data_IF_852995025632
#
_entry.id   IF_852995025632
#
_cell.length_a   1.000
_cell.length_b   1.000
_cell.length_c   1.000
_cell.angle_alpha   90.00
_cell.angle_beta   90.00
_cell.angle_gamma   90.00
#
_symmetry.space_group_name_H-M   'P 1'
#
loop_
_entity.id
_entity.type
_entity.pdbx_description
1 polymer ?
#
# COMPACT_ATOMS: atom_id res chain seq x y z
N UNK A 1 3.79 -49.32 38.82
CA UNK A 1 3.76 -47.95 38.82
C UNK A 1 5.09 -47.39 37.51
N UNK A 2 3.62 -47.21 36.22
CA UNK A 2 3.97 -46.81 34.78
C UNK A 2 4.24 -44.71 35.36
N UNK A 3 5.33 -44.23 35.40
CA UNK A 3 5.87 -42.69 34.73
C UNK A 3 5.09 -42.25 33.58
N UNK A 4 4.27 -41.66 33.55
CA UNK A 4 3.64 -41.23 31.72
C UNK A 4 5.04 -39.75 31.52
N UNK A 5 5.82 -40.18 30.82
CA UNK A 5 6.87 -39.17 30.16
C UNK A 5 5.54 -37.80 29.89
N UNK A 6 5.22 -36.91 30.28
CA UNK A 6 5.42 -35.48 29.98
C UNK A 6 6.47 -35.37 28.92
N UNK A 7 5.97 -35.19 27.82
CA UNK A 7 6.99 -34.81 26.84
C UNK A 7 6.17 -34.78 25.54
N UNK A 8 6.19 -33.50 24.85
CA UNK A 8 6.97 -32.31 24.60
C UNK A 8 6.47 -31.49 23.68
N UNK A 9 6.31 -30.00 23.95
CA UNK A 9 5.64 -28.93 22.83
C UNK A 9 5.51 -29.24 21.30
N UNK A 10 4.55 -29.59 21.15
CA UNK A 10 4.00 -30.00 19.36
C UNK A 10 3.18 -28.09 19.32
N UNK A 11 3.26 -27.20 19.39
CA UNK A 11 2.74 -26.16 19.60
C UNK A 11 3.67 -25.19 18.73
N UNK A 12 4.74 -25.37 18.03
CA UNK A 12 6.23 -25.10 17.55
C UNK A 12 6.06 -25.80 16.21
N UNK A 13 5.45 -26.32 15.69
CA UNK A 13 5.60 -26.66 14.09
C UNK A 13 5.18 -25.89 13.15
N UNK A 14 4.16 -24.85 13.89
CA UNK A 14 3.43 -23.55 12.71
C UNK A 14 4.24 -22.16 12.33
N UNK A 15 5.33 -21.96 12.81
CA UNK A 15 6.70 -20.96 12.74
C UNK A 15 7.24 -20.67 11.55
N UNK A 16 7.64 -22.20 10.99
CA UNK A 16 8.48 -22.35 9.84
C UNK A 16 7.98 -22.24 8.42
N UNK A 17 8.72 -20.71 8.15
CA UNK A 17 8.13 -20.00 7.05
C UNK A 17 7.47 -19.16 6.78
N UNK A 18 7.28 -17.80 7.28
CA UNK A 18 6.36 -16.70 7.03
C UNK A 18 6.70 -16.85 5.36
N UNK A 19 5.84 -16.79 4.47
CA UNK A 19 5.84 -17.16 3.39
C UNK A 19 6.35 -15.81 2.73
N UNK A 20 7.31 -15.39 2.26
CA UNK A 20 8.03 -13.93 2.20
C UNK A 20 6.93 -13.14 1.63
N UNK A 21 6.10 -13.83 0.51
CA UNK A 21 4.67 -13.08 -0.31
C UNK A 21 4.02 -12.30 0.99
N UNK A 22 4.17 -13.41 2.24
CA UNK A 22 2.84 -13.11 2.89
C UNK A 22 3.37 -11.73 3.36
N UNK A 23 4.96 -11.70 4.00
CA UNK A 23 5.36 -11.00 4.87
C UNK A 23 5.26 -9.45 3.72
N UNK A 24 5.76 -9.69 2.52
CA UNK A 24 5.89 -8.17 1.71
C UNK A 24 4.60 -7.79 1.49
N UNK A 25 3.64 -8.86 1.47
CA UNK A 25 2.26 -7.88 1.02
C UNK A 25 1.83 -7.33 2.46
N UNK A 26 1.93 -7.71 3.32
CA UNK A 26 1.62 -7.00 4.98
C UNK A 26 2.53 -5.67 5.13
N UNK A 27 3.33 -5.60 4.52
CA UNK A 27 4.34 -4.54 4.41
C UNK A 27 4.03 -3.45 3.91
N UNK A 28 3.67 -3.97 2.30
CA UNK A 28 3.37 -2.85 1.03
C UNK A 28 1.62 -2.68 1.58
N UNK A 29 1.21 -3.60 2.52
CA UNK A 29 -0.04 -3.38 2.98
C UNK A 29 -0.48 -2.09 3.41
N UNK A 30 0.50 -2.03 4.42
CA UNK A 30 0.79 -0.95 5.91
C UNK A 30 1.56 0.32 5.16
N UNK A 31 2.48 0.23 4.49
CA UNK A 31 3.42 1.16 4.22
C UNK A 31 2.49 2.40 3.16
N UNK A 32 1.59 1.66 2.25
CA UNK A 32 1.00 2.42 0.83
C UNK A 32 -0.04 3.57 1.53
N UNK A 33 -0.76 3.12 2.74
CA UNK A 33 -1.82 4.43 3.37
C UNK A 33 -0.97 5.15 3.74
N UNK A 34 0.32 5.19 4.41
CA UNK A 34 1.13 6.31 4.80
C UNK A 34 1.83 7.07 3.81
N UNK A 35 2.00 6.08 2.55
CA UNK A 35 2.75 7.03 1.53
C UNK A 35 1.54 7.69 0.45
N UNK A 36 0.47 7.31 0.68
CA UNK A 36 -0.67 7.88 0.10
C UNK A 36 -0.88 9.55 0.90
N UNK A 37 -1.02 9.36 2.23
CA UNK A 37 -1.04 10.77 3.04
C UNK A 37 -0.02 11.68 3.17
N UNK A 38 1.48 11.11 2.86
CA UNK A 38 2.44 11.60 2.49
C UNK A 38 2.23 12.31 1.01
N UNK A 39 2.22 11.78 0.16
CA UNK A 39 1.97 12.33 -1.40
C UNK A 39 0.66 13.20 -1.30
N UNK A 40 -0.31 13.33 -0.60
CA UNK A 40 -1.49 14.07 -0.45
C UNK A 40 -1.17 15.51 0.08
N UNK A 41 -0.04 15.24 1.24
CA UNK A 41 0.43 16.60 1.39
C UNK A 41 1.37 17.26 0.56
N UNK A 42 2.37 16.97 -0.23
CA UNK A 42 2.82 16.99 -0.75
C UNK A 42 2.36 17.90 -2.14
N UNK A 43 1.31 16.82 -2.52
CA UNK A 43 0.32 17.87 -3.59
C UNK A 43 -0.47 18.72 -2.89
N UNK A 44 -0.85 19.14 -1.53
CA UNK A 44 -1.29 20.27 -1.31
C UNK A 44 -0.45 21.06 -1.25
N UNK A 45 0.68 21.34 -0.71
CA UNK A 45 2.08 22.11 -0.95
C UNK A 45 1.81 22.88 -2.37
N UNK A 46 2.00 21.44 -3.13
CA UNK A 46 2.07 22.14 -4.94
C UNK A 46 1.10 23.38 -5.10
N UNK A 47 -0.39 22.62 -4.94
CA UNK A 47 -1.57 23.37 -5.36
C UNK A 47 -1.47 24.35 -4.57
N UNK A 48 -1.16 25.00 -3.12
CA UNK A 48 -1.41 25.73 -2.59
C UNK A 48 0.04 26.53 -2.77
N UNK A 49 0.74 26.09 -3.90
CA UNK A 49 1.74 27.18 -4.14
C UNK A 49 2.87 27.66 -3.06
N UNK A 50 2.93 26.79 -2.27
CA UNK A 50 4.30 26.27 -1.56
C UNK A 50 5.05 25.67 -2.29
N UNK A 51 4.64 24.50 -3.78
CA UNK A 51 6.14 23.60 -3.98
C UNK A 51 5.93 24.50 -5.60
N UNK A 52 6.90 24.82 -6.72
CA UNK A 52 6.74 24.78 -7.44
C UNK A 52 6.64 23.73 -8.55
N UNK A 53 6.86 22.71 -8.14
CA UNK A 53 6.11 21.22 -8.70
C UNK A 53 6.00 20.25 -8.18
N UNK A 54 4.94 19.48 -9.24
CA UNK A 54 4.41 18.41 -8.91
C UNK A 54 5.11 17.59 -8.47
N UNK A 55 4.91 16.86 -7.48
CA UNK A 55 5.87 15.15 -6.44
C UNK A 55 5.62 14.23 -7.49
N UNK A 56 6.03 13.97 -8.91
CA UNK A 56 5.78 13.13 -9.79
C UNK A 56 7.20 12.06 -9.37
N UNK A 57 8.26 12.40 -8.55
CA UNK A 57 8.81 11.14 -8.07
C UNK A 57 8.15 10.38 -6.87
N UNK A 58 7.63 11.34 -6.11
CA UNK A 58 6.83 10.27 -4.92
C UNK A 58 5.90 9.22 -5.52
N UNK A 59 5.23 9.79 -6.43
CA UNK A 59 3.82 9.27 -7.34
C UNK A 59 4.40 7.95 -7.83
N UNK A 60 5.30 8.12 -8.42
CA UNK A 60 5.99 7.11 -9.42
C UNK A 60 6.17 5.94 -8.80
N UNK A 61 7.21 6.47 -6.89
CA UNK A 61 7.69 5.31 -6.55
C UNK A 61 6.21 5.16 -6.14
N UNK A 62 5.03 5.74 -5.35
CA UNK A 62 3.94 4.89 -4.90
C UNK A 62 3.47 4.19 -5.83
N UNK A 63 3.08 4.67 -7.20
CA UNK A 63 2.49 3.77 -8.25
C UNK A 63 2.93 2.48 -8.39
N UNK A 64 4.53 2.23 -8.85
CA UNK A 64 5.25 1.11 -8.68
C UNK A 64 4.97 0.35 -7.56
N UNK A 65 4.72 0.60 -6.51
CA UNK A 65 4.36 -0.18 -5.03
C UNK A 65 2.99 -0.38 -5.27
N UNK A 66 2.33 -0.13 -5.67
CA UNK A 66 0.59 -0.40 -5.70
C UNK A 66 0.83 -0.90 -6.46
N UNK A 67 1.40 -1.52 -7.76
CA UNK A 67 1.35 -1.89 -8.65
C UNK A 67 2.08 -3.65 -8.26
N UNK A 68 3.12 -3.45 -7.40
CA UNK A 68 3.79 -4.90 -6.83
C UNK A 68 2.39 -5.11 -5.71
N UNK A 69 1.87 -3.91 -5.26
CA UNK A 69 0.56 -5.10 -4.09
C UNK A 69 0.03 -5.40 -5.39
N UNK A 70 -0.80 -5.33 -5.97
CA UNK A 70 -2.04 -5.56 -6.85
C UNK A 70 -0.98 -7.40 -7.58
N UNK A 71 0.03 -7.19 -7.94
CA UNK A 71 1.01 -8.32 -8.68
C UNK A 71 0.59 -9.47 -7.53
N UNK A 72 0.53 -9.35 -6.24
CA UNK A 72 1.45 -10.24 -5.13
C UNK A 72 -0.10 -10.49 -4.80
N UNK A 73 -1.26 -9.23 -4.26
CA UNK A 73 -2.45 -9.99 -4.13
C UNK A 73 -3.30 -10.83 -5.16
N UNK A 74 -3.02 -10.70 -6.39
CA UNK A 74 -3.29 -12.35 -7.57
C UNK A 74 -3.09 -13.30 -7.64
N UNK A 75 -2.25 -13.54 -6.16
CA UNK A 75 -1.52 -14.92 -5.71
C UNK A 75 -2.15 -14.94 -4.62
N UNK A 76 -2.47 -14.29 -3.65
CA UNK A 76 -3.20 -14.59 -2.14
C UNK A 76 -4.41 -15.30 -2.33
N UNK A 77 -4.46 -16.79 -1.97
CA UNK A 77 -5.72 -17.49 -1.16
C UNK A 77 -6.75 -17.19 -0.25
N UNK A 78 -5.96 -16.88 0.62
CA UNK A 78 -6.56 -16.98 2.00
C UNK A 78 -7.49 -15.25 1.62
N UNK A 79 -9.07 -15.76 1.61
CA UNK A 79 -10.26 -14.36 1.71
C UNK A 79 -9.74 -13.48 2.72
N UNK A 80 -9.11 -13.54 3.82
CA UNK A 80 -9.25 -12.65 4.70
C UNK A 80 -8.23 -11.78 4.11
N UNK A 81 -7.22 -11.95 3.73
CA UNK A 81 -5.82 -11.22 3.70
C UNK A 81 -6.35 -10.74 2.29
N UNK A 82 -6.68 -10.74 1.10
CA UNK A 82 -7.05 -10.44 0.17
C UNK A 82 -7.90 -9.45 -0.04
N UNK A 83 -9.09 -9.32 1.11
CA UNK A 83 -9.85 -8.49 1.37
C UNK A 83 -9.13 -7.06 2.14
N UNK A 84 -7.66 -7.41 3.21
CA UNK A 84 -7.43 -6.26 3.66
C UNK A 84 -6.75 -5.56 2.66
N UNK A 85 -6.17 -6.73 1.64
CA UNK A 85 -5.00 -5.72 0.62
C UNK A 85 -5.83 -4.70 -0.23
N UNK A 86 -7.37 -5.41 -1.15
CA UNK A 86 -8.42 -5.22 -1.71
C UNK A 86 -8.98 -3.49 -1.44
N UNK A 87 -8.79 -3.44 0.00
CA UNK A 87 -9.04 -1.98 0.79
C UNK A 87 -7.72 -1.14 0.38
N UNK A 88 -6.80 -1.21 0.80
CA UNK A 88 -5.51 -0.88 0.28
C UNK A 88 -5.00 -0.52 -1.07
N UNK A 89 -5.53 -1.20 -2.16
CA UNK A 89 -5.61 -0.91 -3.80
C UNK A 89 -6.59 0.09 -4.05
N UNK A 90 -7.99 -0.08 -3.20
CA UNK A 90 -9.54 0.76 -3.78
C UNK A 90 -8.87 2.06 -2.87
N UNK A 91 -8.13 2.19 -1.99
CA UNK A 91 -8.01 3.81 -1.68
C UNK A 91 -6.56 3.73 -2.33
N UNK A 92 -5.92 3.58 -2.59
CA UNK A 92 -4.93 4.07 -3.45
C UNK A 92 -5.54 4.78 -4.69
N UNK A 93 -6.39 3.43 -5.61
CA UNK A 93 -6.94 3.95 -6.81
C UNK A 93 -7.84 5.57 -6.54
N UNK A 94 -8.76 5.85 -5.74
CA UNK A 94 -9.50 6.98 -5.46
C UNK A 94 -8.79 8.13 -5.45
N UNK A 95 -6.92 7.88 -4.43
CA UNK A 95 -6.45 8.61 -4.47
C UNK A 95 -5.69 9.87 -5.88
N UNK A 96 -5.55 8.70 -6.48
CA UNK A 96 -5.03 9.09 -8.34
C UNK A 96 -5.95 10.01 -8.71
N UNK A 97 -7.12 8.63 -9.11
CA UNK A 97 -8.07 9.53 -9.62
C UNK A 97 -8.84 11.04 -9.12
N UNK A 98 -8.69 11.24 -7.88
CA UNK A 98 -8.50 13.07 -7.17
C UNK A 98 -7.60 13.77 -7.58
N UNK A 99 -5.92 13.26 -7.74
CA UNK A 99 -5.34 13.79 -8.42
C UNK A 99 -4.90 14.18 -9.75
N UNK A 100 -5.65 13.26 -10.51
CA UNK A 100 -5.19 13.34 -11.54
C UNK A 100 -6.50 14.79 -11.95
N UNK A 101 -7.93 14.55 -11.15
CA UNK A 101 -8.90 15.32 -11.43
C UNK A 101 -8.03 16.48 -11.34
N UNK A 102 -7.44 17.14 -9.70
CA UNK A 102 -7.04 18.15 -9.65
C UNK A 102 -5.83 18.54 -10.11
N UNK A 103 -4.78 18.11 -10.69
CA UNK A 103 -3.86 18.29 -11.74
C UNK A 103 -4.75 18.97 -13.44
N UNK A 104 -5.86 18.20 -13.70
CA UNK A 104 -6.02 18.70 -14.74
C UNK A 104 -7.24 19.73 -14.81
N UNK A 105 -7.67 20.25 -13.36
CA UNK A 105 -8.08 21.70 -13.12
C UNK A 105 -6.92 22.36 -12.95
N UNK A 106 -5.90 22.22 -12.41
CA UNK A 106 -5.08 23.16 -12.36
C UNK A 106 -4.15 23.61 -13.48
N UNK A 107 -3.66 22.89 -14.32
CA UNK A 107 -3.63 23.10 -15.54
C UNK A 107 -4.08 23.82 -16.69
N UNK A 108 -5.20 23.43 -16.44
CA UNK A 108 -6.89 24.15 -17.18
C UNK A 108 -6.88 26.12 -16.72
N UNK A 109 -6.45 26.33 -15.15
CA UNK A 109 -6.45 26.93 -14.69
C UNK A 109 -5.48 28.02 -14.96
N UNK A 110 -4.27 27.39 -15.32
CA UNK A 110 -2.99 28.18 -15.58
C UNK A 110 -2.22 28.32 -16.37
N UNK A 111 -3.65 27.96 -17.55
CA UNK A 111 -3.15 28.12 -19.15
C UNK A 111 -4.09 28.91 -20.01
N UNK A 112 -4.50 30.08 -18.75
CA UNK A 112 -5.14 30.89 -19.13
C UNK A 112 -4.52 32.12 -18.89
N UNK A 113 -3.89 32.50 -18.41
CA UNK A 113 -2.73 34.06 -18.80
C UNK A 113 -1.66 33.80 -19.76
#
# INVERSE_FOLDING_TARGET
>A
MAIRPDDEDDDDINKQFANPLNTELEKLSSEIPVEIERLHNEYNKFFGGAEKRPPTKLREALDKRAERLKSIMMKVTTLGTKLRVQNTVNKYNVYIAMWDKKMAKFEATGSSI
#
